data_IF_505254742739
#
_entry.id   IF_505254742739
#
_cell.length_a   1.000
_cell.length_b   1.000
_cell.length_c   1.000
_cell.angle_alpha   90.00
_cell.angle_beta   90.00
_cell.angle_gamma   90.00
#
_symmetry.space_group_name_H-M   'P 1'
#
loop_
_entity.id
_entity.type
_entity.pdbx_description
1 polymer ?
#
# COMPACT_ATOMS: atom_id res chain seq x y z
N UNK A 1 -18.98 40.38 28.53
CA UNK A 1 -18.49 39.44 26.88
C UNK A 1 -19.04 39.63 25.94
N UNK A 2 -18.63 40.36 25.02
CA UNK A 2 -18.89 41.01 23.61
C UNK A 2 -19.55 39.77 23.17
N UNK A 3 -20.54 40.47 22.09
CA UNK A 3 -21.00 39.73 21.55
C UNK A 3 -20.03 38.80 19.90
N UNK A 4 -19.27 40.32 19.66
CA UNK A 4 -18.29 39.87 19.08
C UNK A 4 -17.25 38.39 19.38
N UNK A 5 -16.70 38.56 20.70
CA UNK A 5 -15.55 37.34 21.54
C UNK A 5 -16.68 35.85 20.89
N UNK A 6 -18.06 35.95 21.30
CA UNK A 6 -18.25 34.55 21.07
C UNK A 6 -18.41 33.91 19.25
N UNK A 7 -18.93 35.26 18.60
CA UNK A 7 -18.92 35.13 17.40
C UNK A 7 -17.72 34.54 16.60
N UNK A 8 -16.10 35.07 16.85
CA UNK A 8 -15.03 34.72 16.49
C UNK A 8 -14.28 33.58 16.69
N UNK A 9 -15.35 32.92 18.08
CA UNK A 9 -15.09 31.65 18.26
C UNK A 9 -16.16 30.71 17.18
N UNK A 10 -16.74 30.94 16.77
CA UNK A 10 -17.64 30.06 15.85
C UNK A 10 -17.12 30.47 14.44
N UNK A 11 -16.49 31.46 14.00
CA UNK A 11 -16.03 31.25 13.05
C UNK A 11 -15.22 30.19 12.17
N UNK A 12 -14.78 29.54 12.66
CA UNK A 12 -13.67 28.53 12.46
C UNK A 12 -15.00 27.17 11.88
N UNK A 13 -15.89 26.84 12.99
CA UNK A 13 -16.96 26.28 12.64
C UNK A 13 -17.87 26.12 11.45
N UNK A 14 -17.95 27.77 10.90
CA UNK A 14 -18.76 28.28 10.04
C UNK A 14 -17.94 27.83 8.81
N UNK A 15 -16.96 28.08 8.94
CA UNK A 15 -15.87 27.71 7.54
C UNK A 15 -16.15 26.65 7.47
N UNK A 16 -16.15 25.57 8.30
CA UNK A 16 -15.64 23.57 8.34
C UNK A 16 -17.06 23.28 7.98
N UNK A 17 -18.48 24.25 8.09
CA UNK A 17 -19.55 23.41 8.07
C UNK A 17 -20.09 22.46 9.32
N UNK A 18 -19.77 22.65 10.48
CA UNK A 18 -19.75 21.69 11.88
C UNK A 18 -20.81 22.28 12.63
N UNK A 19 -21.04 23.71 12.06
CA UNK A 19 -22.23 24.65 12.87
C UNK A 19 -23.79 24.01 12.86
N UNK A 20 -24.33 24.25 13.92
CA UNK A 20 -25.81 24.19 14.09
C UNK A 20 -26.67 25.11 13.34
N UNK A 21 -28.05 24.54 12.68
CA UNK A 21 -28.16 25.87 12.05
C UNK A 21 -28.65 27.37 12.31
N UNK A 22 -28.97 27.21 13.88
CA UNK A 22 -28.95 28.17 14.63
C UNK A 22 -27.90 29.33 14.60
N UNK A 23 -26.65 28.85 15.10
CA UNK A 23 -25.28 29.45 15.12
C UNK A 23 -24.79 29.55 14.28
N UNK A 24 -25.03 28.86 12.84
CA UNK A 24 -24.64 29.57 11.33
C UNK A 24 -25.82 30.89 11.26
N UNK A 25 -26.98 30.99 11.32
CA UNK A 25 -27.33 32.31 11.21
C UNK A 25 -26.71 33.32 11.67
N UNK A 26 -26.62 33.24 13.15
CA UNK A 26 -26.32 34.18 13.99
C UNK A 26 -24.72 34.57 13.72
N UNK A 27 -23.72 33.95 12.91
CA UNK A 27 -22.34 33.80 12.48
C UNK A 27 -22.60 34.73 11.57
N UNK A 28 -23.55 34.24 10.52
CA UNK A 28 -24.22 34.64 9.05
C UNK A 28 -24.13 36.32 8.90
N UNK A 29 -25.41 36.91 10.13
CA UNK A 29 -25.97 38.33 10.04
C UNK A 29 -25.12 38.70 10.87
N UNK A 30 -23.78 38.23 12.03
CA UNK A 30 -22.67 39.23 12.86
C UNK A 30 -21.99 39.82 11.78
N UNK A 31 -21.30 38.96 10.81
CA UNK A 31 -20.21 39.05 9.54
C UNK A 31 -21.19 40.41 9.00
N UNK A 32 -22.23 40.44 8.38
CA UNK A 32 -22.73 41.32 7.85
C UNK A 32 -22.94 42.48 8.14
N UNK A 33 -23.21 42.54 9.34
CA UNK A 33 -23.33 43.75 10.45
C UNK A 33 -22.16 44.19 11.26
N UNK A 34 -20.67 43.71 11.23
CA UNK A 34 -19.36 43.99 11.93
C UNK A 34 -18.38 43.74 11.16
N UNK A 35 -17.55 45.08 10.79
CA UNK A 35 -16.21 44.91 10.14
C UNK A 35 -15.40 44.15 10.79
N UNK A 36 -15.03 43.64 12.02
CA UNK A 36 -14.58 43.02 12.52
C UNK A 36 -13.95 42.01 12.24
N UNK A 37 -15.43 41.33 12.65
CA UNK A 37 -15.68 39.52 12.42
C UNK A 37 -15.61 39.61 10.35
N UNK A 38 -15.99 40.15 10.24
CA UNK A 38 -15.84 39.87 8.40
C UNK A 38 -14.43 40.01 8.33
N UNK A 39 -13.24 40.98 8.91
CA UNK A 39 -11.54 40.60 8.55
C UNK A 39 -11.52 39.14 9.16
N UNK A 40 -11.77 39.41 10.16
CA UNK A 40 -11.44 37.56 10.64
C UNK A 40 -11.58 36.47 9.54
N UNK A 41 -12.69 36.68 9.13
CA UNK A 41 -13.63 35.90 8.22
C UNK A 41 -12.83 35.23 7.30
N UNK A 42 -12.33 36.54 6.36
CA UNK A 42 -11.41 37.10 5.43
C UNK A 42 -10.33 35.90 5.85
N UNK A 43 -9.54 36.51 6.74
CA UNK A 43 -8.44 35.87 7.21
C UNK A 43 -8.10 34.72 7.22
N UNK A 44 -8.97 34.03 8.09
CA UNK A 44 -8.88 32.35 8.16
C UNK A 44 -9.70 31.57 6.79
N UNK A 45 -10.32 32.54 5.94
CA UNK A 45 -10.89 32.02 4.57
C UNK A 45 -9.43 31.52 3.76
N UNK A 46 -8.71 32.82 3.73
CA UNK A 46 -7.30 32.77 2.59
C UNK A 46 -6.56 31.63 3.17
N UNK A 47 -6.14 31.66 4.62
CA UNK A 47 -5.30 30.42 5.15
C UNK A 47 -5.85 28.98 4.63
N UNK A 48 -6.81 28.58 4.67
CA UNK A 48 -7.84 27.51 3.94
C UNK A 48 -7.57 27.44 2.92
N UNK A 49 -7.77 28.56 2.11
CA UNK A 49 -7.68 28.38 0.79
C UNK A 49 -5.55 27.73 0.34
N UNK A 50 -5.01 28.98 1.11
CA UNK A 50 -3.40 28.27 1.16
C UNK A 50 -3.19 27.21 1.22
N UNK A 51 -3.74 26.79 2.30
CA UNK A 51 -3.53 25.04 2.73
C UNK A 51 -4.21 24.26 1.79
N UNK A 52 -5.41 24.41 1.13
CA UNK A 52 -6.17 23.46 0.21
C UNK A 52 -5.51 23.49 -0.85
N UNK A 53 -4.07 24.50 -1.48
CA UNK A 53 -3.45 24.85 -2.67
C UNK A 53 -2.23 23.61 -2.23
N UNK A 54 -1.68 23.44 -1.01
CA UNK A 54 -0.59 22.62 -0.73
C UNK A 54 -1.34 21.19 -1.14
N UNK A 55 -0.77 20.75 -2.32
CA UNK A 55 -1.06 19.53 -2.86
C UNK A 55 -0.17 18.20 -2.18
N UNK A 56 -1.16 18.02 -1.25
CA UNK A 56 -0.58 16.89 0.06
C UNK A 56 -0.47 15.81 -0.72
N UNK A 57 0.86 15.51 -0.91
CA UNK A 57 1.00 14.06 -1.85
C UNK A 57 0.30 13.00 -1.17
N UNK A 58 -0.65 12.69 -2.56
CA UNK A 58 -1.42 11.65 -2.34
C UNK A 58 -0.49 10.25 -2.06
N UNK A 59 -0.97 9.80 -0.23
CA UNK A 59 -0.15 8.93 0.30
C UNK A 59 0.68 8.22 -0.23
N UNK A 60 2.13 8.37 -0.51
CA UNK A 60 3.45 7.93 -0.83
C UNK A 60 3.18 6.02 -0.94
N UNK A 61 2.29 5.66 -0.42
CA UNK A 61 2.11 4.10 -0.25
C UNK A 61 1.21 3.79 -1.68
N UNK A 62 0.32 4.76 -2.17
CA UNK A 62 -0.27 4.17 -3.07
C UNK A 62 0.25 4.49 -4.53
N UNK A 63 1.35 5.41 -4.59
CA UNK A 63 2.47 5.33 -5.26
C UNK A 63 3.72 4.43 -5.88
N UNK A 64 3.52 3.81 -4.60
CA UNK A 64 4.75 2.96 -4.47
C UNK A 64 4.05 1.47 -5.10
N UNK A 65 2.77 1.48 -4.81
CA UNK A 65 1.87 0.18 -5.08
C UNK A 65 1.81 0.18 -6.69
N UNK A 66 1.69 1.23 -7.61
CA UNK A 66 1.86 1.35 -8.46
C UNK A 66 2.76 0.74 -9.38
N UNK A 67 4.06 1.50 -8.71
CA UNK A 67 5.19 0.65 -9.26
C UNK A 67 5.76 -0.61 -9.17
N UNK A 68 5.37 -0.98 -7.95
CA UNK A 68 5.35 -2.43 -7.20
C UNK A 68 4.71 -3.16 -8.65
N UNK A 69 3.22 -3.05 -9.60
CA UNK A 69 2.14 -3.28 -10.00
C UNK A 69 2.77 -3.17 -11.13
N UNK A 70 3.70 -3.16 -11.61
CA UNK A 70 4.70 -2.95 -12.98
C UNK A 70 4.35 -4.64 -13.91
N UNK A 71 3.66 -4.58 -15.28
CA UNK A 71 4.39 -6.10 -15.48
C UNK A 71 4.98 -6.46 -15.57
N UNK A 72 6.43 -5.97 -15.86
CA UNK A 72 7.89 -6.13 -15.93
C UNK A 72 8.20 -6.77 -14.74
N UNK A 73 7.95 -6.62 -13.21
CA UNK A 73 8.15 -6.96 -12.37
C UNK A 73 7.51 -8.64 -12.18
N UNK A 74 6.42 -8.70 -12.66
CA UNK A 74 5.59 -9.95 -12.70
C UNK A 74 6.06 -10.80 -13.78
N UNK A 75 6.81 -10.31 -14.94
CA UNK A 75 6.97 -11.55 -15.88
C UNK A 75 8.59 -12.09 -15.85
N UNK A 76 9.20 -10.95 -14.85
CA UNK A 76 10.53 -11.19 -14.51
C UNK A 76 10.45 -12.67 -13.24
N UNK A 77 9.83 -12.20 -12.45
CA UNK A 77 9.11 -13.39 -11.06
C UNK A 77 8.99 -14.46 -11.85
N UNK A 78 8.57 -14.74 -12.95
CA UNK A 78 7.85 -16.07 -13.59
C UNK A 78 9.12 -16.54 -14.40
N UNK A 79 9.87 -15.83 -15.02
CA UNK A 79 11.10 -16.38 -15.67
C UNK A 79 11.62 -17.07 -14.38
N UNK A 80 12.21 -16.13 -13.33
CA UNK A 80 13.20 -16.72 -12.24
C UNK A 80 12.55 -17.88 -12.08
N UNK A 81 11.25 -18.13 -11.20
CA UNK A 81 10.85 -19.42 -11.35
C UNK A 81 11.32 -20.56 -12.28
N UNK A 82 10.61 -20.40 -13.51
CA UNK A 82 11.29 -21.38 -14.39
C UNK A 82 12.38 -21.76 -14.54
N UNK A 83 13.29 -20.72 -14.91
CA UNK A 83 14.93 -21.32 -14.86
C UNK A 83 15.20 -22.21 -12.98
N UNK A 84 14.78 -21.33 -12.36
CA UNK A 84 15.01 -22.71 -11.28
C UNK A 84 14.48 -23.61 -10.62
N UNK A 85 12.97 -23.88 -11.56
CA UNK A 85 12.36 -25.21 -11.41
C UNK A 85 13.44 -26.33 -12.86
N UNK A 86 13.92 -25.47 -13.29
CA UNK A 86 14.21 -26.21 -14.94
C UNK A 86 15.75 -26.84 -14.29
N UNK A 87 16.47 -25.87 -13.61
CA UNK A 87 17.61 -25.50 -13.21
C UNK A 87 17.90 -27.00 -12.39
N UNK A 88 17.07 -26.59 -11.11
CA UNK A 88 16.78 -28.34 -10.00
C UNK A 88 16.22 -28.92 -10.57
N UNK A 89 15.42 -29.33 -11.69
CA UNK A 89 14.83 -30.63 -12.50
C UNK A 89 16.39 -31.43 -13.39
N UNK A 90 16.92 -30.70 -13.57
CA UNK A 90 17.81 -30.54 -14.62
C UNK A 90 19.31 -31.63 -13.62
N UNK A 91 19.35 -30.93 -12.48
CA UNK A 91 20.51 -31.12 -11.25
C UNK A 91 20.11 -32.62 -11.04
N UNK A 92 18.43 -33.02 -10.21
CA UNK A 92 18.22 -34.04 -9.53
C UNK A 92 18.20 -34.99 -10.87
N UNK A 93 18.43 -35.27 -11.85
CA UNK A 93 18.14 -36.03 -13.46
C UNK A 93 19.85 -36.47 -13.18
N UNK A 94 20.97 -35.49 -13.47
CA UNK A 94 21.90 -35.70 -13.33
C UNK A 94 22.85 -36.45 -12.19
N UNK A 95 22.12 -35.77 -10.90
CA UNK A 95 22.47 -36.66 -9.82
C UNK A 95 22.03 -38.00 -10.11
N UNK A 96 20.49 -38.13 -10.15
CA UNK A 96 20.01 -39.55 -9.85
C UNK A 96 21.38 -40.38 -11.24
N UNK A 97 21.36 -40.09 -12.58
CA UNK A 97 22.12 -40.47 -12.99
C UNK A 97 23.64 -41.10 -12.36
N UNK A 98 24.51 -39.54 -12.21
CA UNK A 98 25.46 -39.94 -11.45
C UNK A 98 25.89 -41.13 -9.91
N UNK A 99 24.50 -41.32 -9.09
CA UNK A 99 24.46 -41.72 -8.26
C UNK A 99 23.69 -43.55 -8.63
N UNK A 100 23.11 -43.80 -9.99
CA UNK A 100 23.50 -44.98 -10.31
C UNK A 100 24.28 -45.46 -10.97
N UNK A 101 24.99 -44.67 -11.78
CA UNK A 101 26.37 -45.25 -12.22
C UNK A 101 27.54 -45.75 -11.36
N UNK A 102 27.78 -44.92 -10.51
CA UNK A 102 28.39 -44.97 -9.45
C UNK A 102 28.26 -45.94 -7.65
N UNK A 103 28.45 -47.37 -7.96
CA UNK A 103 28.15 -47.37 -6.39
C UNK A 103 29.14 -46.78 -5.05
N UNK A 104 29.95 -46.37 -5.28
CA UNK A 104 30.82 -45.95 -4.38
C UNK A 104 30.69 -44.75 -3.41
N UNK A 105 29.75 -44.45 -3.93
CA UNK A 105 28.58 -43.42 -2.37
C UNK A 105 28.06 -43.30 -1.63
N UNK A 106 28.60 -43.40 -0.32
CA UNK A 106 28.14 -43.50 0.73
C UNK A 106 26.56 -43.31 0.89
N UNK A 107 25.44 -44.74 1.44
CA UNK A 107 24.38 -44.38 2.00
C UNK A 107 23.81 -42.47 2.15
N UNK A 108 24.32 -42.45 3.55
CA UNK A 108 24.37 -40.97 3.93
C UNK A 108 24.66 -40.07 3.70
N UNK A 109 25.48 -39.90 2.33
CA UNK A 109 25.85 -38.62 1.71
C UNK A 109 24.41 -38.50 0.82
N UNK A 110 23.87 -39.64 0.42
CA UNK A 110 22.85 -39.78 -0.37
C UNK A 110 21.48 -39.43 -0.20
N UNK A 111 21.55 -39.56 1.49
CA UNK A 111 20.23 -39.34 2.09
C UNK A 111 20.77 -37.43 2.43
N UNK A 112 21.56 -37.13 2.59
CA UNK A 112 22.16 -35.72 2.79
C UNK A 112 21.38 -34.91 1.74
N UNK A 113 22.10 -35.41 0.33
CA UNK A 113 21.88 -34.10 -0.60
C UNK A 113 20.15 -34.22 -0.78
N UNK A 114 19.56 -35.55 -0.88
CA UNK A 114 18.37 -35.35 -0.84
C UNK A 114 17.38 -34.73 0.09
N UNK A 115 17.85 -34.46 1.48
CA UNK A 115 17.35 -33.91 2.20
C UNK A 115 17.60 -32.07 2.12
N UNK A 116 18.63 -31.93 1.58
CA UNK A 116 19.08 -30.41 1.30
C UNK A 116 17.72 -30.06 -0.35
N UNK A 117 17.61 -30.83 -0.72
CA UNK A 117 17.15 -30.76 -1.96
C UNK A 117 15.68 -30.86 -1.72
N UNK A 118 14.98 -31.48 -0.67
CA UNK A 118 13.85 -31.44 -0.48
C UNK A 118 13.50 -30.31 0.30
N UNK A 119 14.44 -29.92 0.85
CA UNK A 119 14.50 -28.18 1.86
C UNK A 119 14.32 -27.42 1.05
N UNK A 120 15.02 -27.15 -0.03
CA UNK A 120 14.85 -25.82 -1.38
C UNK A 120 13.65 -26.38 -1.75
N UNK A 121 12.95 -27.35 -1.65
CA UNK A 121 11.58 -27.64 -2.53
C UNK A 121 10.45 -27.09 -2.02
N UNK A 122 10.65 -27.43 -0.83
CA UNK A 122 9.46 -27.33 0.08
C UNK A 122 9.46 -25.36 0.40
N UNK A 123 10.77 -24.86 0.57
CA UNK A 123 10.68 -23.03 0.55
C UNK A 123 9.87 -22.62 -0.67
N UNK A 124 10.51 -23.32 -1.62
CA UNK A 124 10.11 -22.62 -2.59
C UNK A 124 8.31 -23.01 -3.10
N UNK A 125 8.35 -24.26 -2.71
CA UNK A 125 6.25 -24.14 -2.81
C UNK A 125 5.81 -23.77 -1.55
N UNK A 126 6.62 -23.58 -0.11
CA UNK A 126 5.98 -21.98 0.08
C UNK A 126 5.92 -20.98 -0.41
N UNK A 127 6.59 -20.46 -0.88
CA UNK A 127 6.83 -18.91 -1.32
C UNK A 127 5.86 -18.80 -2.45
N UNK A 128 5.56 -20.21 -3.30
CA UNK A 128 4.82 -19.90 -4.33
C UNK A 128 3.34 -20.41 -3.83
N UNK A 129 2.83 -20.95 -2.97
CA UNK A 129 1.40 -20.65 -2.37
C UNK A 129 1.16 -19.38 -1.60
N UNK A 130 1.98 -18.92 -1.04
CA UNK A 130 2.19 -17.42 -0.42
C UNK A 130 1.74 -16.48 -1.70
N UNK A 131 2.50 -16.57 -2.95
CA UNK A 131 2.20 -15.90 -4.16
C UNK A 131 0.89 -16.04 -4.45
N UNK A 132 0.53 -17.27 -4.56
CA UNK A 132 -0.85 -18.30 -5.63
C UNK A 132 -2.17 -17.26 -4.49
N UNK A 133 -2.26 -17.06 -3.33
CA UNK A 133 -3.00 -17.24 -2.40
C UNK A 133 -3.03 -14.97 -2.45
N UNK A 134 -2.19 -14.72 -2.10
CA UNK A 134 -2.22 -13.13 -2.87
C UNK A 134 -3.09 -12.81 -3.98
N UNK A 135 -2.44 -13.89 -4.73
CA UNK A 135 -3.37 -13.52 -5.91
C UNK A 135 -4.82 -13.89 -6.10
N UNK A 136 -5.53 -14.21 -5.19
CA UNK A 136 -6.63 -14.80 -5.36
C UNK A 136 -7.17 -14.03 -4.20
N UNK A 137 -6.50 -13.25 -3.29
CA UNK A 137 -7.26 -12.33 -2.13
C UNK A 137 -7.11 -11.01 -2.81
N UNK A 138 -6.95 -10.41 -3.54
CA UNK A 138 -6.72 -8.96 -3.78
C UNK A 138 -8.50 -8.64 -4.55
N UNK A 139 -8.30 -8.11 -3.10
CA UNK A 139 -10.00 -7.06 -3.27
C UNK A 139 -10.31 -5.43 -3.91
N UNK A 140 -8.78 -5.43 -4.21
CA UNK A 140 -9.06 -4.53 -5.60
C UNK A 140 -9.03 -5.14 -7.22
N UNK A 141 -8.88 -6.45 -7.37
CA UNK A 141 -8.79 -6.88 -9.03
C UNK A 141 -9.98 -5.83 -9.65
N UNK A 142 -11.04 -5.86 -8.82
CA UNK A 142 -12.32 -5.65 -9.80
C UNK A 142 -12.90 -3.98 -9.64
N UNK A 143 -12.27 -3.46 -9.17
CA UNK A 143 -12.61 -1.85 -8.99
C UNK A 143 -12.12 -1.18 -10.42
N UNK A 144 -12.77 -0.86 -11.44
CA UNK A 144 -12.11 -0.08 -12.75
C UNK A 144 -12.37 1.49 -11.88
N UNK A 145 -11.77 2.14 -12.35
CA UNK A 145 -11.48 3.75 -12.41
C UNK A 145 -12.21 4.19 -13.52
#
# INVERSE_FOLDING_TARGET
MNLCDKTQELISGYIDHELNQQDRQRVRVHIESCDQCRAVYEDLLAIKQEMGNLQYPECEEAQLDKIMKEPVAKGMAIIGWFILIIGFAGFMVWQLFTFYTEPSVPMWVKAGVFLIEAGVLLLLGSVLRQRLIALKTDKYKNVKF
#
